data_IF_795251615630
#
_entry.id   IF_795251615630
#
_cell.length_a   1.000
_cell.length_b   1.000
_cell.length_c   1.000
_cell.angle_alpha   90.00
_cell.angle_beta   90.00
_cell.angle_gamma   90.00
#
_symmetry.space_group_name_H-M   'P 1'
#
loop_
_entity.id
_entity.type
_entity.pdbx_description
1 polymer ?
#
# COMPACT_ATOMS: atom_id res chain seq x y z
N UNK A 1 20.62 6.53 -6.28
CA UNK A 1 19.75 5.97 -6.12
C UNK A 1 19.19 6.48 -5.06
N UNK A 2 17.93 6.90 -5.12
CA UNK A 2 17.03 7.76 -3.99
C UNK A 2 16.20 6.18 -3.48
N UNK A 3 16.14 5.83 -2.09
CA UNK A 3 15.99 5.06 -1.22
C UNK A 3 14.23 5.25 -1.01
N UNK A 4 13.68 3.88 -1.55
CA UNK A 4 12.07 3.95 -1.10
C UNK A 4 11.61 4.13 0.39
N UNK A 5 10.66 4.83 0.69
CA UNK A 5 10.58 5.54 1.85
C UNK A 5 9.35 4.16 2.18
N UNK A 6 9.07 3.79 3.80
CA UNK A 6 7.96 3.49 3.95
C UNK A 6 6.65 4.20 3.95
N UNK A 7 6.57 5.63 4.23
CA UNK A 7 5.12 5.73 3.61
C UNK A 7 4.21 6.45 4.32
N UNK A 8 4.30 5.08 5.82
CA UNK A 8 2.66 5.01 6.47
C UNK A 8 2.94 5.64 7.84
N UNK A 9 2.28 6.53 8.37
CA UNK A 9 2.31 7.16 9.37
C UNK A 9 3.91 8.13 9.63
N UNK A 10 4.72 8.34 8.62
CA UNK A 10 5.93 9.24 9.14
C UNK A 10 7.30 7.96 9.51
N UNK A 11 6.66 7.13 9.30
CA UNK A 11 7.89 5.66 10.03
C UNK A 11 9.01 6.34 9.21
N UNK A 12 10.35 6.52 9.46
CA UNK A 12 11.29 6.74 8.98
C UNK A 12 12.13 5.49 8.46
N UNK A 13 11.78 4.67 8.25
CA UNK A 13 12.25 3.29 7.52
C UNK A 13 12.60 3.77 5.82
N UNK A 14 13.69 3.23 5.78
CA UNK A 14 13.88 3.45 3.90
C UNK A 14 14.66 2.19 3.99
N UNK A 15 14.73 1.85 2.30
CA UNK A 15 14.86 0.85 1.69
C UNK A 15 15.12 1.09 0.35
N UNK A 16 16.54 -0.03 -0.25
CA UNK A 16 17.10 0.17 -1.45
C UNK A 16 15.56 -0.40 -2.91
N UNK A 17 15.00 -1.14 -2.38
CA UNK A 17 13.91 -1.27 -3.04
C UNK A 17 12.33 -1.87 -2.71
N UNK A 18 11.50 -1.39 -3.61
CA UNK A 18 10.20 -1.51 -2.99
C UNK A 18 9.83 -2.34 -2.93
N UNK A 19 10.28 -3.61 -2.98
CA UNK A 19 9.82 -5.23 -1.99
C UNK A 19 10.10 -4.89 -0.68
N UNK A 20 10.89 -4.47 -0.54
CA UNK A 20 11.44 -4.49 0.98
C UNK A 20 10.97 -3.55 1.92
N UNK A 21 10.06 -2.17 0.91
CA UNK A 21 9.41 -1.55 1.82
C UNK A 21 8.07 -2.18 1.94
N UNK A 22 7.52 -2.63 0.83
CA UNK A 22 6.22 -3.45 0.94
C UNK A 22 6.26 -4.62 2.11
N UNK A 23 7.09 -5.17 2.15
CA UNK A 23 7.07 -6.85 3.53
C UNK A 23 7.47 -5.85 4.57
N UNK A 24 7.88 -4.82 4.84
CA UNK A 24 8.36 -3.85 5.81
C UNK A 24 6.80 -3.33 6.42
N UNK A 25 5.86 -2.83 5.29
CA UNK A 25 4.80 -2.59 5.51
C UNK A 25 3.83 -3.30 6.21
N UNK A 26 3.81 -4.27 5.42
CA UNK A 26 3.10 -5.57 6.39
C UNK A 26 3.08 -6.10 7.17
N UNK A 27 4.61 -6.45 7.62
CA UNK A 27 4.80 -6.92 8.69
C UNK A 27 5.24 -6.30 10.38
N UNK A 28 5.60 -4.54 9.98
CA UNK A 28 5.90 -3.82 11.08
C UNK A 28 4.77 -2.94 11.59
N UNK A 29 3.45 -3.12 10.49
CA UNK A 29 2.46 -1.92 10.68
C UNK A 29 0.61 -2.70 10.94
N UNK A 30 0.32 -1.71 11.89
CA UNK A 30 -1.20 -2.25 11.94
C UNK A 30 -1.90 -2.53 10.77
N UNK A 31 -2.69 -3.17 10.46
CA UNK A 31 -3.76 -3.92 9.31
C UNK A 31 -4.67 -2.17 9.43
N UNK A 32 -4.66 -1.76 8.04
CA UNK A 32 -5.72 -1.06 7.94
C UNK A 32 -7.12 -1.37 7.79
N UNK A 33 -8.27 -0.83 7.85
CA UNK A 33 -9.94 -1.31 8.03
C UNK A 33 -9.80 -0.32 6.88
N UNK A 34 -10.42 -1.12 5.50
CA UNK A 34 -11.19 -0.26 4.77
C UNK A 34 -12.59 1.14 5.20
N UNK A 35 -12.24 1.82 4.92
CA UNK A 35 -13.68 3.00 4.59
C UNK A 35 -14.69 2.68 4.00
N UNK A 36 -14.11 2.33 2.68
CA UNK A 36 -15.11 2.06 2.16
C UNK A 36 -15.98 1.06 2.35
N UNK A 37 -15.97 -0.42 2.96
CA UNK A 37 -16.20 -1.58 2.86
C UNK A 37 -16.21 -2.44 4.13
N UNK A 38 -15.05 -1.81 5.03
CA UNK A 38 -14.88 -2.46 6.45
C UNK A 38 -13.91 -3.63 6.27
N UNK A 39 -13.17 -4.50 5.39
CA UNK A 39 -12.43 -5.31 5.38
C UNK A 39 -10.82 -4.96 5.93
N UNK A 40 -10.33 -5.53 6.38
CA UNK A 40 -9.67 -5.09 7.16
C UNK A 40 -8.28 -6.21 6.10
N UNK A 41 -7.28 -4.90 6.15
CA UNK A 41 -6.07 -5.74 4.84
C UNK A 41 -4.77 -4.61 5.15
N UNK A 42 -3.53 -5.54 4.84
CA UNK A 42 -2.20 -4.94 5.71
C UNK A 42 -2.77 -3.23 5.25
N UNK A 43 -1.49 -2.72 5.46
CA UNK A 43 -1.60 -1.10 5.07
C UNK A 43 -0.63 -1.01 4.30
N UNK A 44 -0.15 0.38 4.07
CA UNK A 44 0.84 0.62 2.78
C UNK A 44 -0.01 0.37 1.15
N UNK A 45 1.18 -0.34 1.27
CA UNK A 45 0.84 -0.75 -0.40
C UNK A 45 -0.14 -1.41 -0.82
N UNK A 46 -0.53 -2.59 0.04
CA UNK A 46 -1.82 -3.02 -0.26
C UNK A 46 -2.88 -2.74 -0.11
N UNK A 47 -2.92 -1.76 1.34
CA UNK A 47 -4.46 -0.96 1.55
C UNK A 47 -4.83 0.05 -0.05
N UNK A 48 -3.78 0.70 -0.18
CA UNK A 48 -3.92 1.49 -1.96
C UNK A 48 -4.25 0.91 -2.74
N UNK A 49 -3.89 -0.43 -3.26
CA UNK A 49 -4.39 -1.39 -3.66
C UNK A 49 -5.69 -1.89 -4.21
N UNK A 50 -6.07 -2.25 -2.78
CA UNK A 50 -7.56 -2.84 -2.80
C UNK A 50 -8.43 -1.52 -2.92
N UNK A 51 -8.39 -0.50 -2.57
CA UNK A 51 -8.88 0.89 -2.33
C UNK A 51 -9.19 1.28 -4.18
N UNK A 52 -8.01 1.00 -4.79
CA UNK A 52 -8.11 1.19 -6.42
C UNK A 52 -8.73 -0.15 -7.08
N UNK A 53 -8.41 -0.86 -7.04
CA UNK A 53 -8.42 -2.19 -7.47
C UNK A 53 -10.37 -2.64 -7.18
N UNK A 54 -10.70 -2.22 -5.65
CA UNK A 54 -12.20 -2.84 -5.39
C UNK A 54 -13.02 -2.38 -5.43
N UNK A 55 -12.88 -0.84 -5.38
CA UNK A 55 -13.72 0.39 -5.30
C UNK A 55 -13.50 1.31 -6.32
N UNK A 56 -14.78 2.14 -6.57
CA UNK A 56 -14.31 3.48 -7.54
C UNK A 56 -13.71 4.37 -7.11
N UNK A 57 -13.00 5.25 -7.42
CA UNK A 57 -12.76 6.80 -7.27
C UNK A 57 -13.98 7.53 -6.85
N UNK A 58 -15.36 7.53 -6.91
CA UNK A 58 -16.21 8.07 -6.18
C UNK A 58 -16.61 7.79 -4.44
N UNK A 59 -16.07 5.74 -4.70
CA UNK A 59 -16.24 5.68 -3.47
C UNK A 59 -15.25 5.80 -2.48
N UNK A 60 -14.21 5.84 -3.26
CA UNK A 60 -12.89 6.70 -2.24
C UNK A 60 -13.26 7.77 -1.67
N UNK A 61 -13.50 9.15 -2.55
CA UNK A 61 -13.35 10.02 -1.94
C UNK A 61 -14.57 10.15 -1.36
N UNK A 62 -15.48 9.74 -0.83
CA UNK A 62 -16.97 9.83 0.16
C UNK A 62 -16.15 9.28 1.04
N UNK A 63 -15.39 7.83 1.27
CA UNK A 63 -15.22 7.44 2.58
C UNK A 63 -14.18 7.74 3.21
N UNK A 64 -13.34 8.55 2.48
CA UNK A 64 -11.80 8.72 3.01
C UNK A 64 -11.64 10.62 3.29
N UNK A 65 -13.23 11.17 2.61
CA UNK A 65 -13.12 12.67 2.46
C UNK A 65 -11.90 12.98 1.70
N UNK A 66 -11.68 12.59 0.90
CA UNK A 66 -10.44 12.63 -0.33
C UNK A 66 -10.41 13.84 -1.29
N UNK A 67 -9.64 14.31 -1.56
CA UNK A 67 -10.02 15.46 -2.71
C UNK A 67 -9.05 14.82 -4.26
N UNK A 68 -9.05 15.39 -5.26
CA UNK A 68 -8.18 14.64 -6.43
C UNK A 68 -6.95 14.66 -6.66
N UNK A 69 -6.63 15.29 -5.76
CA UNK A 69 -4.84 15.44 -5.73
C UNK A 69 -4.50 14.19 -4.92
N UNK A 70 -5.22 13.79 -4.03
CA UNK A 70 -4.90 12.77 -3.18
C UNK A 70 -5.19 11.20 -3.49
N UNK A 71 -6.29 11.30 -4.01
CA UNK A 71 -6.75 10.35 -5.65
C UNK A 71 -5.57 9.79 -6.14
N UNK A 72 -5.21 10.85 -7.14
CA UNK A 72 -4.14 11.01 -7.90
C UNK A 72 -2.42 10.43 -7.40
N UNK A 73 -1.94 11.34 -6.36
CA UNK A 73 -1.07 10.42 -5.17
C UNK A 73 -0.84 9.56 -5.24
N UNK A 74 -2.24 8.78 -4.74
CA UNK A 74 -2.00 7.49 -4.20
C UNK A 74 -1.91 6.39 -5.52
N UNK A 75 -2.83 6.76 -6.57
CA UNK A 75 -2.65 6.40 -8.28
C UNK A 75 -1.45 5.80 -8.69
N UNK A 76 -0.76 7.05 -8.43
CA UNK A 76 0.59 7.51 -8.80
C UNK A 76 1.93 6.35 -8.16
N UNK A 77 1.33 6.09 -6.68
CA UNK A 77 2.31 5.75 -5.82
C UNK A 77 2.00 3.89 -6.23
N UNK A 78 0.88 4.07 -6.22
CA UNK A 78 0.67 2.37 -6.91
C UNK A 78 1.02 1.94 -8.11
N UNK A 79 0.98 2.77 -9.12
CA UNK A 79 1.76 2.51 -10.69
C UNK A 79 3.20 2.67 -10.19
N UNK A 80 3.87 3.47 -9.63
CA UNK A 80 5.21 3.43 -9.53
C UNK A 80 5.70 2.15 -8.91
N UNK A 81 4.86 1.47 -7.80
CA UNK A 81 5.21 0.34 -7.06
C UNK A 81 5.20 -0.94 -8.20
N UNK A 82 4.19 -0.95 -9.01
CA UNK A 82 3.38 -2.03 -9.52
C UNK A 82 4.42 -2.16 -11.00
N UNK A 83 5.22 -0.58 -11.27
CA UNK A 83 6.17 -1.00 -12.51
C UNK A 83 7.66 -1.22 -11.94
N UNK A 84 8.27 -1.29 -10.64
CA UNK A 84 9.11 -1.44 -10.32
C UNK A 84 9.17 -3.05 -9.70
N UNK A 85 8.36 -3.61 -8.86
CA UNK A 85 8.18 -4.59 -7.81
C UNK A 85 8.12 -5.58 -8.19
N UNK A 86 8.72 -6.68 -8.23
CA UNK A 86 8.16 -7.81 -8.20
C UNK A 86 7.16 -8.53 -7.17
N UNK A 87 5.77 -8.15 -7.20
CA UNK A 87 5.05 -8.40 -6.46
C UNK A 87 4.92 -9.78 -6.11
N UNK A 88 4.97 -10.80 -7.10
CA UNK A 88 4.68 -12.02 -7.17
C UNK A 88 5.68 -12.81 -6.08
N UNK A 89 7.00 -11.56 -6.10
CA UNK A 89 8.40 -12.45 -4.90
C UNK A 89 7.60 -11.74 -3.56
N UNK A 90 7.14 -10.74 -3.96
CA UNK A 90 6.96 -10.12 -2.22
C UNK A 90 5.55 -10.77 -1.72
N UNK A 91 4.49 -11.59 -2.61
CA UNK A 91 3.06 -12.37 -2.18
C UNK A 91 4.06 -13.27 -1.33
N UNK A 92 4.94 -14.61 -2.09
CA UNK A 92 5.64 -15.19 -1.62
C UNK A 92 6.41 -15.41 -0.35
N UNK A 93 7.33 -14.39 -0.48
CA UNK A 93 7.96 -14.04 1.06
C UNK A 93 7.38 -13.72 2.15
N UNK A 94 5.70 -13.10 2.11
CA UNK A 94 5.15 -12.46 2.83
C UNK A 94 3.83 -13.66 3.57
N UNK A 95 3.72 -15.20 2.83
CA UNK A 95 3.21 -16.12 2.89
C UNK A 95 4.57 -17.24 3.69
N UNK A 96 5.54 -17.30 3.36
CA UNK A 96 6.57 -17.42 4.44
C UNK A 96 6.94 -17.32 5.46
N UNK A 97 6.54 -15.79 5.83
CA UNK A 97 6.67 -15.31 7.15
C UNK A 97 5.14 -15.24 7.81
N UNK A 98 4.43 -16.15 7.28
CA UNK A 98 2.84 -16.44 7.95
C UNK A 98 2.29 -15.22 8.27
N UNK A 99 2.50 -14.06 6.89
CA UNK A 99 2.38 -12.50 7.06
C UNK A 99 0.94 -12.43 6.39
N UNK A 100 0.04 -13.01 5.53
CA UNK A 100 -0.89 -13.25 4.76
C UNK A 100 -1.49 -14.02 5.39
#
# INVERSE_FOLDING_TARGET
>A
MSLWKCGIGGCPERFEDAESAIIHQTVEHDRHKCAVCGSVVPDGYFAIRHAFEEHSRAEYVRAYDADSTAVRIREDVKADIEDEADLRGVVEELKRRDAL
#
